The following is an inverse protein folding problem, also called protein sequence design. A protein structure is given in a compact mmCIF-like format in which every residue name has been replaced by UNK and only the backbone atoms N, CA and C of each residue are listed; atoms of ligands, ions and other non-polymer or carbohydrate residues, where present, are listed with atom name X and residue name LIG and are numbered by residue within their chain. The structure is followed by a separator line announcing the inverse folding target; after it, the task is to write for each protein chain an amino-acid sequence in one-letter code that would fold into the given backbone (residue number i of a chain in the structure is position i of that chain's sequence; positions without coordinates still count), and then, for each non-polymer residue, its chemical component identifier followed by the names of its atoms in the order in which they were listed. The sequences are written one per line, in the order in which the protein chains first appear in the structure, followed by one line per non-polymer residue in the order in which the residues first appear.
data_IF_645326128727
#
_entry.id   IF_645326128727
#
_cell.length_a   1.000
_cell.length_b   1.000
_cell.length_c   1.000
_cell.angle_alpha   90.00
_cell.angle_beta   90.00
_cell.angle_gamma   90.00
#
_symmetry.space_group_name_H-M   'P 1'
#
loop_
_entity.id
_entity.type
_entity.pdbx_description
1 polymer ?
#
# COMPACT_ATOMS: atom_id res chain seq x y z
N UNK A 1 38.76 71.48 -15.67
CA UNK A 1 38.99 71.05 -14.32
C UNK A 1 38.61 69.62 -14.07
N UNK A 2 39.27 68.66 -14.31
CA UNK A 2 39.25 67.19 -13.81
C UNK A 2 39.09 67.14 -12.05
N UNK A 3 39.23 66.09 -11.62
CA UNK A 3 38.56 64.63 -12.23
C UNK A 3 37.48 64.06 -10.68
N UNK A 4 37.16 63.03 -11.04
CA UNK A 4 38.15 61.74 -10.82
C UNK A 4 36.77 60.68 -10.45
N UNK A 5 36.34 59.71 -10.86
CA UNK A 5 36.54 58.31 -10.33
C UNK A 5 35.63 57.80 -8.70
N UNK A 6 34.86 56.70 -9.41
CA UNK A 6 35.09 55.32 -8.99
C UNK A 6 33.66 54.57 -8.50
N UNK A 7 33.55 53.72 -9.83
CA UNK A 7 34.12 52.26 -9.61
C UNK A 7 33.28 51.61 -9.03
N UNK A 8 32.37 50.53 -9.62
CA UNK A 8 32.59 49.38 -9.32
C UNK A 8 31.82 48.58 -7.81
N UNK A 9 30.88 48.06 -8.31
CA UNK A 9 30.32 46.59 -7.89
C UNK A 9 29.60 46.08 -7.13
N UNK A 10 28.51 45.73 -7.28
CA UNK A 10 28.43 43.85 -8.12
C UNK A 10 26.93 43.80 -7.76
N UNK A 11 26.98 42.83 -9.20
CA UNK A 11 25.88 42.19 -9.30
C UNK A 11 26.33 40.72 -8.99
N UNK A 12 26.13 40.09 -8.25
CA UNK A 12 26.31 39.04 -8.39
C UNK A 12 25.58 38.24 -6.65
N UNK A 13 24.55 37.64 -6.93
CA UNK A 13 23.91 36.42 -5.87
C UNK A 13 22.73 37.13 -6.09
N UNK A 14 21.33 36.90 -6.76
CA UNK A 14 20.32 36.58 -6.56
C UNK A 14 19.42 35.50 -6.92
N UNK A 15 20.39 34.33 -7.89
CA UNK A 15 19.98 33.32 -8.35
C UNK A 15 20.23 31.93 -7.33
N UNK A 16 20.75 32.55 -6.01
CA UNK A 16 21.20 31.22 -5.22
C UNK A 16 19.74 30.80 -4.25
N UNK A 17 18.96 32.10 -3.70
CA UNK A 17 17.93 32.10 -2.88
C UNK A 17 16.53 31.30 -3.26
N UNK A 18 16.47 31.39 -4.74
CA UNK A 18 15.01 31.00 -5.20
C UNK A 18 15.25 29.49 -4.92
N UNK A 19 15.87 28.50 -5.26
CA UNK A 19 15.97 27.17 -4.80
C UNK A 19 15.56 26.56 -3.13
N UNK A 20 16.16 27.41 -2.64
CA UNK A 20 16.09 26.61 -0.76
C UNK A 20 14.52 27.15 -0.61
N UNK A 21 14.26 28.61 -0.78
CA UNK A 21 12.72 28.62 -0.69
C UNK A 21 11.64 27.44 -1.00
N UNK A 22 11.90 27.15 -2.65
CA UNK A 22 10.65 25.86 -2.82
C UNK A 22 11.14 24.71 -1.56
N UNK A 23 12.43 24.28 -1.23
CA UNK A 23 12.11 22.84 -0.56
C UNK A 23 11.64 23.22 0.80
N UNK A 24 11.73 24.51 1.57
CA UNK A 24 11.11 24.45 2.43
C UNK A 24 9.35 24.96 2.49
N UNK A 25 9.10 24.87 1.55
CA UNK A 25 7.12 25.16 1.17
C UNK A 25 6.42 23.74 1.09
N UNK A 26 7.29 22.86 0.54
CA UNK A 26 6.67 21.43 0.59
C UNK A 26 6.97 20.51 1.74
N UNK A 27 7.57 20.67 2.75
CA UNK A 27 8.13 20.07 4.17
C UNK A 27 6.86 20.19 4.88
N UNK A 28 5.59 20.54 4.53
CA UNK A 28 4.21 20.57 5.50
C UNK A 28 3.58 19.18 5.56
N UNK A 29 4.40 17.86 5.07
CA UNK A 29 3.62 16.88 4.47
C UNK A 29 4.68 15.77 5.75
N UNK A 30 5.33 16.03 6.68
CA UNK A 30 5.69 16.02 7.01
C UNK A 30 5.73 15.25 8.47
N UNK A 31 5.53 13.66 8.60
CA UNK A 31 5.16 13.17 9.89
C UNK A 31 6.39 13.57 10.51
N UNK A 32 5.83 13.82 11.30
CA UNK A 32 7.37 14.45 12.74
C UNK A 32 7.52 13.41 13.61
N UNK A 33 8.54 12.86 12.77
CA UNK A 33 9.61 11.54 13.03
C UNK A 33 10.12 12.59 14.49
N UNK A 34 9.98 12.29 15.38
CA UNK A 34 10.52 12.60 16.65
C UNK A 34 11.14 11.31 16.87
N UNK A 35 12.48 10.96 16.71
CA UNK A 35 13.31 10.20 16.92
C UNK A 35 13.22 9.37 18.35
N UNK A 36 11.50 8.74 18.65
CA UNK A 36 11.13 7.58 19.18
C UNK A 36 12.10 6.80 18.64
N UNK A 37 12.95 5.47 19.41
CA UNK A 37 14.11 4.85 19.40
C UNK A 37 13.04 3.68 19.25
N UNK A 38 12.84 3.50 17.67
CA UNK A 38 12.23 2.07 17.75
C UNK A 38 12.68 1.05 17.98
N UNK A 39 10.93 0.60 18.88
CA UNK A 39 11.49 -0.74 19.19
C UNK A 39 12.30 -1.85 18.90
N UNK A 40 13.06 -2.19 19.15
CA UNK A 40 14.30 -3.51 18.36
C UNK A 40 13.45 -4.57 17.80
N UNK A 41 12.74 -4.25 16.63
CA UNK A 41 11.71 -4.90 15.57
C UNK A 41 13.28 -6.38 15.21
N UNK A 42 14.48 -5.77 14.62
CA UNK A 42 15.14 -5.82 14.37
C UNK A 42 16.36 -7.47 14.33
N UNK A 43 15.61 -7.94 15.74
CA UNK A 43 16.53 -9.43 15.61
C UNK A 43 15.99 -10.34 15.46
N UNK A 44 14.73 -10.37 14.31
CA UNK A 44 14.42 -11.84 13.59
C UNK A 44 14.50 -11.53 12.35
N UNK A 45 15.40 -10.88 11.59
CA UNK A 45 15.86 -10.73 10.00
C UNK A 45 17.08 -11.44 9.56
N UNK A 46 16.67 -12.13 8.99
CA UNK A 46 18.26 -12.79 8.37
C UNK A 46 18.73 -11.75 7.15
N UNK A 47 18.41 -10.94 7.24
CA UNK A 47 18.37 -10.12 6.04
C UNK A 47 19.95 -9.08 6.29
N UNK A 48 20.78 -9.75 6.31
CA UNK A 48 21.98 -9.01 5.91
C UNK A 48 22.80 -8.67 4.48
N UNK A 49 22.34 -9.55 3.60
CA UNK A 49 22.95 -9.56 2.01
C UNK A 49 21.97 -9.38 1.13
N UNK A 50 21.42 -8.69 0.92
CA UNK A 50 20.79 -8.42 -0.30
C UNK A 50 22.34 -7.33 -1.17
N UNK A 51 22.61 -8.08 -2.16
CA UNK A 51 23.54 -7.19 -2.80
C UNK A 51 25.13 -8.01 -2.83
N UNK A 52 25.18 -9.15 -2.05
CA UNK A 52 25.78 -10.28 -2.62
C UNK A 52 25.82 -11.34 -3.52
N UNK A 53 26.30 -10.71 -4.43
CA UNK A 53 26.41 -11.86 -5.93
C UNK A 53 26.88 -12.65 -5.49
N UNK A 54 27.77 -13.56 -4.61
CA UNK A 54 28.58 -14.53 -4.63
C UNK A 54 27.24 -15.49 -3.64
N UNK A 55 26.31 -14.99 -3.10
CA UNK A 55 24.96 -15.86 -2.94
C UNK A 55 24.39 -16.24 -3.40
N UNK A 56 23.14 -17.18 -3.88
CA UNK A 56 22.37 -18.10 -4.37
C UNK A 56 21.15 -17.25 -4.14
N UNK A 57 20.30 -16.95 -5.73
CA UNK A 57 18.65 -16.51 -4.97
C UNK A 57 18.20 -17.83 -4.64
N UNK A 58 17.17 -17.35 -3.90
CA UNK A 58 16.23 -18.31 -3.05
C UNK A 58 16.37 -18.45 -1.78
N UNK A 59 15.76 -19.37 -1.41
CA UNK A 59 15.55 -19.66 0.32
C UNK A 59 16.77 -19.47 1.23
N UNK A 60 16.54 -18.42 2.08
CA UNK A 60 18.08 -17.91 3.13
C UNK A 60 17.86 -19.49 3.99
N UNK A 61 17.31 -19.76 4.51
CA UNK A 61 16.71 -20.68 5.51
C UNK A 61 16.13 -22.03 4.61
N UNK A 62 16.39 -23.45 4.64
CA UNK A 62 16.02 -24.79 4.58
C UNK A 62 14.47 -24.99 4.79
N UNK A 63 13.34 -25.58 4.51
CA UNK A 63 12.35 -26.18 5.36
C UNK A 63 12.49 -26.75 6.43
N UNK A 64 12.53 -26.46 7.41
CA UNK A 64 12.58 -28.22 8.74
C UNK A 64 11.48 -28.75 8.61
N UNK A 65 11.32 -30.34 8.98
CA UNK A 65 10.37 -31.06 8.77
C UNK A 65 9.51 -30.22 9.87
N UNK A 66 8.26 -30.93 9.77
CA UNK A 66 7.43 -30.47 10.21
C UNK A 66 6.98 -30.62 11.92
N UNK A 67 7.81 -31.83 11.96
CA UNK A 67 8.02 -32.85 13.23
C UNK A 67 8.89 -31.78 14.35
N UNK A 68 9.62 -30.72 13.53
CA UNK A 68 10.98 -29.98 14.51
C UNK A 68 10.03 -28.58 14.48
N UNK A 69 8.95 -28.02 13.95
CA UNK A 69 8.43 -26.77 13.91
C UNK A 69 8.07 -26.63 15.48
N UNK A 70 7.95 -25.71 16.46
CA UNK A 70 7.76 -25.52 17.70
C UNK A 70 6.07 -25.47 17.40
N UNK A 71 5.52 -27.07 18.32
CA UNK A 71 3.48 -27.47 18.64
C UNK A 71 2.76 -26.04 19.20
N UNK A 72 4.23 -26.21 20.08
CA UNK A 72 2.86 -25.08 21.72
C UNK A 72 3.25 -24.15 20.99
N UNK A 73 1.77 -22.94 21.63
CA UNK A 73 2.49 -21.31 21.44
C UNK A 73 3.26 -20.58 21.44
N UNK A 74 3.83 -19.56 21.43
CA UNK A 74 5.00 -18.55 22.65
C UNK A 74 4.42 -17.58 23.44
N UNK A 75 5.13 -17.81 24.63
CA UNK A 75 4.60 -17.87 26.06
C UNK A 75 4.26 -16.43 25.70
N UNK A 76 3.01 -15.85 26.56
CA UNK A 76 2.70 -14.24 26.36
C UNK A 76 3.03 -14.05 28.02
N UNK A 77 3.10 -12.95 28.60
CA UNK A 77 3.51 -12.46 29.90
C UNK A 77 1.93 -12.89 30.67
N UNK A 78 1.99 -13.03 32.10
CA UNK A 78 0.67 -13.28 32.67
C UNK A 78 -0.13 -12.85 32.38
N UNK A 79 -0.70 -11.78 32.27
CA UNK A 79 -2.27 -10.83 31.99
C UNK A 79 -2.69 -11.26 30.38
N UNK A 80 -2.04 -11.67 29.46
CA UNK A 80 -2.46 -11.71 28.51
C UNK A 80 -2.84 -13.69 27.87
N UNK A 81 -3.28 -13.94 26.85
CA UNK A 81 -3.91 -14.88 26.37
C UNK A 81 -3.87 -14.87 24.24
N UNK A 82 -3.49 -15.80 23.92
CA UNK A 82 -3.61 -15.66 22.60
C UNK A 82 -5.58 -16.24 22.35
N UNK A 83 -5.76 -15.50 21.05
CA UNK A 83 -6.89 -15.78 20.45
C UNK A 83 -7.01 -15.95 19.09
N UNK A 84 -7.93 -17.09 18.34
CA UNK A 84 -7.96 -16.37 16.91
C UNK A 84 -8.79 -15.52 16.11
N UNK A 85 -8.61 -15.06 15.45
CA UNK A 85 -9.84 -13.69 15.07
C UNK A 85 -10.69 -14.00 14.13
N UNK A 86 -11.98 -14.84 14.20
CA UNK A 86 -13.22 -15.20 12.93
C UNK A 86 -13.32 -13.92 12.49
N UNK A 87 -12.39 -13.28 11.16
CA UNK A 87 -13.45 -12.21 10.95
C UNK A 87 -14.85 -12.41 9.80
N UNK A 88 -14.85 -13.99 9.39
CA UNK A 88 -16.50 -13.96 9.25
C UNK A 88 -17.68 -13.93 10.42
N UNK A 89 -17.01 -13.70 11.61
CA UNK A 89 -17.97 -13.48 12.47
C UNK A 89 -18.18 -11.89 12.96
N UNK A 90 -19.29 -11.43 12.88
CA UNK A 90 -19.87 -9.98 12.54
C UNK A 90 -19.13 -9.39 13.77
N UNK A 91 -19.40 -10.06 14.82
CA UNK A 91 -18.60 -9.72 16.30
C UNK A 91 -17.68 -9.51 16.26
N UNK A 92 -16.70 -10.71 15.75
CA UNK A 92 -14.86 -10.45 15.25
C UNK A 92 -14.69 -9.33 15.19
N UNK A 93 -14.94 -9.27 13.48
CA UNK A 93 -14.86 -8.24 12.68
C UNK A 93 -14.75 -6.70 12.83
N UNK A 94 -16.11 -6.99 13.59
CA UNK A 94 -16.57 -5.21 14.34
C UNK A 94 -15.28 -5.06 15.72
N UNK A 95 -14.96 -6.17 16.43
CA UNK A 95 -13.89 -5.93 17.61
C UNK A 95 -12.94 -5.79 16.89
N UNK A 96 -11.90 -6.37 15.90
CA UNK A 96 -10.63 -6.10 15.11
C UNK A 96 -10.78 -4.89 14.39
N UNK A 97 -12.40 -4.20 13.54
CA UNK A 97 -12.13 -2.95 13.21
C UNK A 97 -12.28 -2.28 13.97
N UNK A 98 -13.02 -2.24 15.54
CA UNK A 98 -13.04 -1.10 16.49
C UNK A 98 -11.05 -0.77 17.25
N UNK A 99 -10.44 -2.06 17.11
CA UNK A 99 -9.24 -2.29 17.46
C UNK A 99 -8.28 -1.77 16.52
N UNK A 100 -8.01 -1.87 15.34
CA UNK A 100 -7.21 -1.66 14.52
C UNK A 100 -7.59 0.26 13.99
N UNK A 101 -9.17 0.62 13.78
CA UNK A 101 -9.55 2.03 14.35
C UNK A 101 -9.04 2.62 15.51
N UNK A 102 -8.50 2.30 16.21
CA UNK A 102 -8.27 3.36 17.36
C UNK A 102 -7.12 3.42 17.71
N UNK A 103 -6.58 2.21 17.28
CA UNK A 103 -4.87 1.87 17.78
C UNK A 103 -3.56 1.69 16.21
N UNK A 104 -4.40 1.40 15.34
CA UNK A 104 -3.42 1.50 14.10
C UNK A 104 -2.91 2.74 13.70
N UNK A 105 -3.43 3.93 13.85
CA UNK A 105 -3.06 5.37 13.37
C UNK A 105 -1.68 5.78 14.69
N UNK A 106 -1.06 6.47 14.64
CA UNK A 106 0.04 6.88 15.03
C UNK A 106 -0.77 8.19 15.48
N UNK A 107 -0.43 8.76 16.99
CA UNK A 107 -0.98 9.90 17.48
C UNK A 107 -0.37 11.23 16.91
N UNK A 108 -1.50 12.30 16.66
CA UNK A 108 -0.40 13.66 16.01
C UNK A 108 -0.96 13.90 14.64
N UNK A 109 -1.48 12.87 13.74
CA UNK A 109 -1.62 12.95 12.63
C UNK A 109 -2.78 13.60 12.13
N UNK A 110 -3.11 14.56 11.09
CA UNK A 110 -4.27 15.30 10.27
C UNK A 110 -5.27 14.24 9.80
N UNK A 111 -4.72 13.43 9.37
CA UNK A 111 -5.04 12.33 8.53
C UNK A 111 -5.11 10.90 9.30
N UNK A 112 -6.30 9.65 8.92
CA UNK A 112 -6.20 8.66 10.22
C UNK A 112 -6.93 7.64 8.66
N UNK A 113 -6.12 6.42 8.47
CA UNK A 113 -6.59 5.48 7.55
C UNK A 113 -7.59 4.78 8.65
N UNK A 114 -8.86 4.73 7.51
CA UNK A 114 -10.09 4.15 7.99
C UNK A 114 -10.32 2.71 6.81
N UNK A 115 -10.06 1.61 7.58
CA UNK A 115 -10.73 0.81 6.56
C UNK A 115 -12.19 0.11 6.89
N UNK A 116 -12.81 -0.37 6.50
CA UNK A 116 -14.23 -0.74 6.60
C UNK A 116 -14.16 -2.39 7.34
N UNK A 117 -14.98 -2.47 7.39
CA UNK A 117 -15.57 -4.36 7.56
C UNK A 117 -15.42 -5.28 6.10
N UNK A 118 -15.63 -4.59 5.50
CA UNK A 118 -15.90 -5.10 3.99
C UNK A 118 -14.82 -5.27 3.29
N UNK A 119 -13.58 -4.20 3.64
CA UNK A 119 -12.45 -4.02 3.26
C UNK A 119 -11.69 -4.88 3.83
N UNK A 120 -11.49 -5.30 5.86
CA UNK A 120 -11.05 -6.11 6.58
C UNK A 120 -11.52 -7.78 5.88
N UNK A 121 -12.83 -7.54 5.68
CA UNK A 121 -12.92 -9.04 5.18
C UNK A 121 -12.52 -9.50 3.40
N UNK A 122 -12.48 -8.51 2.70
CA UNK A 122 -11.75 -8.40 1.51
C UNK A 122 -10.15 -9.02 1.75
N UNK A 123 -9.72 -7.98 2.10
CA UNK A 123 -8.15 -8.27 2.42
C UNK A 123 -7.40 -9.44 3.35
N UNK A 124 -7.86 -10.29 3.88
CA UNK A 124 -7.81 -11.13 5.24
C UNK A 124 -8.44 -12.36 4.80
N UNK A 125 -9.79 -12.23 4.02
CA UNK A 125 -10.45 -13.96 3.94
C UNK A 125 -10.19 -14.18 2.30
N UNK A 126 -9.11 -13.59 1.64
CA UNK A 126 -9.01 -14.43 0.26
C UNK A 126 -9.55 -15.70 0.22
N UNK A 127 -9.71 -16.82 -1.06
CA UNK A 127 -9.79 -18.26 -1.10
C UNK A 127 -8.54 -18.43 -0.58
N UNK A 128 -8.45 -20.00 0.23
CA UNK A 128 -8.06 -20.13 1.02
C UNK A 128 -6.94 -20.03 1.90
N UNK A 129 -7.31 -18.85 2.53
CA UNK A 129 -6.65 -18.23 3.55
C UNK A 129 -6.96 -19.59 5.31
N UNK A 130 -5.94 -18.78 6.12
CA UNK A 130 -5.92 -20.01 6.86
C UNK A 130 -6.47 -19.09 7.59
N UNK A 131 -7.69 -18.94 9.22
CA UNK A 131 -7.86 -18.46 9.95
C UNK A 131 -7.35 -18.30 11.15
N UNK A 132 -6.08 -19.35 10.58
CA UNK A 132 -5.52 -19.50 12.31
C UNK A 132 -4.40 -18.65 12.17
N UNK A 133 -4.13 -18.06 11.45
CA UNK A 133 -2.73 -16.59 10.77
C UNK A 133 -3.54 -15.01 11.02
N UNK A 134 -5.14 -15.29 11.61
CA UNK A 134 -5.50 -14.37 11.79
C UNK A 134 -5.51 -14.09 13.98
N UNK A 135 -4.24 -13.75 14.20
CA UNK A 135 -3.87 -14.06 15.93
C UNK A 135 -3.85 -12.81 16.60
N UNK A 136 -4.59 -13.01 17.51
CA UNK A 136 -5.03 -11.40 18.26
C UNK A 136 -4.72 -12.04 20.10
N UNK A 137 -4.32 -11.09 20.72
CA UNK A 137 -3.74 -10.94 21.91
C UNK A 137 -4.92 -10.47 22.80
N UNK A 138 -5.31 -10.90 23.55
CA UNK A 138 -6.66 -10.45 24.62
C UNK A 138 -6.04 -10.40 26.05
N UNK A 139 -6.38 -9.64 26.98
CA UNK A 139 -6.54 -9.35 28.30
C UNK A 139 -6.86 -10.38 28.89
N UNK A 140 -6.58 -10.89 29.68
CA UNK A 140 -7.55 -12.21 30.65
C UNK A 140 -8.43 -11.69 31.35
N UNK A 141 -8.79 -10.83 31.76
CA UNK A 141 -9.76 -10.23 32.46
C UNK A 141 -10.27 -9.36 32.20
N UNK A 142 -10.32 -9.00 31.26
CA UNK A 142 -11.24 -7.65 30.78
C UNK A 142 -11.51 -8.41 29.51
N UNK A 143 -10.77 -9.18 28.53
CA UNK A 143 -11.01 -10.04 27.50
C UNK A 143 -11.32 -9.61 26.18
N UNK A 144 -10.65 -8.27 26.81
CA UNK A 144 -10.42 -7.33 25.26
C UNK A 144 -9.26 -7.24 24.38
N UNK A 145 -9.28 -7.39 23.01
CA UNK A 145 -8.38 -7.34 22.13
C UNK A 145 -7.19 -6.16 22.11
N UNK A 146 -5.68 -6.63 22.68
CA UNK A 146 -4.99 -5.87 23.07
C UNK A 146 -3.72 -5.24 21.72
N UNK A 147 -3.85 -6.63 20.93
CA UNK A 147 -3.05 -6.51 19.53
C UNK A 147 -3.59 -7.86 18.51
N UNK A 148 -3.08 -7.34 17.60
CA UNK A 148 -3.45 -8.16 16.60
C UNK A 148 -2.96 -8.09 15.52
N UNK A 149 -2.35 -9.36 15.05
CA UNK A 149 -1.89 -9.63 13.26
C UNK A 149 -2.04 -10.66 12.65
N UNK A 150 -1.87 -10.43 11.12
CA UNK A 150 -2.90 -11.24 10.31
C UNK A 150 -1.68 -11.70 9.06
N UNK A 151 -2.31 -13.03 8.68
CA UNK A 151 -1.15 -13.47 7.09
C UNK A 151 -2.49 -14.03 6.55
N UNK A 152 -2.41 -13.66 5.10
CA UNK A 152 -3.03 -14.31 4.34
C UNK A 152 -2.07 -15.27 3.65
N UNK A 153 -2.22 -16.45 2.46
CA UNK A 153 -1.49 -17.21 1.64
C UNK A 153 -1.24 -16.03 0.41
N UNK A 154 -0.17 -15.97 -0.07
CA UNK A 154 -0.13 -15.36 -1.35
C UNK A 154 0.59 -16.28 -2.58
N UNK A 155 0.41 -16.15 -3.59
CA UNK A 155 1.73 -17.39 -4.67
C UNK A 155 2.41 -15.98 -5.63
N UNK A 156 3.61 -16.07 -4.84
CA UNK A 156 4.43 -14.74 -5.41
C UNK A 156 5.41 -15.67 -6.51
N UNK A 157 5.13 -15.04 -7.65
CA UNK A 157 6.32 -15.72 -8.84
C UNK A 157 7.47 -14.42 -8.52
N UNK A 158 8.81 -15.38 -8.31
CA UNK A 158 9.91 -14.50 -8.06
C UNK A 158 10.78 -15.25 -10.14
N UNK A 159 11.27 -14.37 -10.56
CA UNK A 159 11.71 -14.93 -11.86
C UNK A 159 10.89 -15.70 -12.38
N UNK A 160 11.02 -17.07 -12.77
CA UNK A 160 10.48 -18.12 -13.17
C UNK A 160 9.85 -19.14 -12.33
N UNK A 161 10.10 -18.93 -11.31
CA UNK A 161 9.72 -19.86 -9.73
C UNK A 161 8.39 -19.45 -8.73
N UNK A 162 7.63 -19.91 -9.41
CA UNK A 162 6.26 -19.72 -7.89
C UNK A 162 6.31 -20.47 -7.14
N UNK A 163 6.64 -19.18 -5.70
CA UNK A 163 6.82 -19.56 -4.24
C UNK A 163 5.57 -19.28 -3.60
N UNK A 164 4.98 -20.18 -2.75
CA UNK A 164 4.05 -19.85 -1.93
C UNK A 164 4.91 -19.54 -0.74
N UNK A 165 3.97 -17.72 -0.71
CA UNK A 165 4.23 -17.24 0.75
C UNK A 165 3.16 -16.56 2.01
N UNK A 166 3.49 -16.36 3.10
CA UNK A 166 2.38 -15.47 3.99
C UNK A 166 2.59 -14.14 3.50
N UNK A 167 1.46 -13.54 3.12
CA UNK A 167 1.37 -11.87 2.85
C UNK A 167 1.09 -11.37 4.75
N UNK A 168 1.49 -10.83 5.01
CA UNK A 168 1.79 -10.42 6.43
C UNK A 168 1.18 -9.13 6.41
N UNK A 169 -0.08 -8.67 7.24
CA UNK A 169 -0.64 -7.66 7.25
C UNK A 169 -1.37 -7.15 8.63
N UNK A 170 -1.13 -5.67 8.98
CA UNK A 170 -2.25 -5.38 10.46
C UNK A 170 -1.59 -5.45 11.24
N UNK A 171 -0.23 -5.40 11.92
CA UNK A 171 0.52 -5.65 12.82
C UNK A 171 -0.14 -4.42 13.46
N UNK A 172 -1.09 -4.79 14.55
CA UNK A 172 -1.27 -3.75 15.92
C UNK A 172 -0.95 -3.52 17.06
N UNK A 173 -0.65 -2.84 18.12
CA UNK A 173 -0.67 -3.58 19.59
C UNK A 173 -0.76 -2.26 20.15
N UNK A 174 -1.55 -2.38 20.92
CA UNK A 174 -2.34 -1.16 21.56
C UNK A 174 -1.37 0.07 22.42
N UNK A 175 -1.99 1.23 21.98
CA UNK A 175 -1.00 2.08 21.84
C UNK A 175 -0.24 2.13 23.57
N UNK A 176 -1.02 2.14 24.81
CA UNK A 176 -0.57 1.38 25.64
C UNK A 176 0.81 1.02 25.77
N UNK A 177 0.62 -0.49 25.02
CA UNK A 177 1.48 -1.80 25.58
C UNK A 177 2.37 -1.94 24.38
N UNK A 178 2.95 -1.13 23.64
CA UNK A 178 4.23 -0.86 22.27
C UNK A 178 5.05 -1.13 22.89
N UNK A 179 5.51 -0.33 23.91
CA UNK A 179 6.62 -0.44 24.60
C UNK A 179 7.47 -2.01 26.09
N UNK A 180 6.29 -3.04 25.53
CA UNK A 180 5.99 -4.09 26.31
C UNK A 180 6.67 -5.14 25.62
N UNK A 181 6.88 -5.04 24.08
CA UNK A 181 7.47 -6.15 23.15
C UNK A 181 6.64 -7.11 23.04
N UNK A 182 5.71 -6.80 22.64
CA UNK A 182 4.48 -7.88 22.15
C UNK A 182 4.52 -8.16 20.78
N UNK A 183 4.64 -6.96 20.16
CA UNK A 183 5.24 -7.34 18.44
C UNK A 183 5.65 -8.29 17.87
N UNK A 184 7.28 -8.71 18.46
CA UNK A 184 8.07 -9.41 18.49
C UNK A 184 7.88 -10.93 19.08
N UNK A 185 6.93 -11.34 19.65
CA UNK A 185 6.29 -12.67 20.04
C UNK A 185 5.11 -12.66 19.11
N UNK A 186 4.25 -11.61 19.18
CA UNK A 186 2.94 -11.94 17.94
C UNK A 186 4.17 -12.15 16.49
N UNK A 187 4.65 -11.71 15.85
CA UNK A 187 5.55 -12.22 14.35
C UNK A 187 6.10 -13.27 14.83
N UNK A 188 6.85 -14.12 15.96
CA UNK A 188 7.33 -15.24 16.39
C UNK A 188 6.04 -16.47 15.87
N UNK A 189 4.37 -15.60 16.82
CA UNK A 189 3.70 -16.88 16.53
C UNK A 189 2.98 -16.93 15.28
N UNK A 190 2.82 -16.09 14.68
CA UNK A 190 2.41 -15.84 13.14
C UNK A 190 3.39 -16.61 12.55
N UNK A 191 4.66 -16.58 12.26
CA UNK A 191 5.95 -17.11 11.96
C UNK A 191 5.79 -18.77 11.87
N UNK A 192 5.14 -19.28 13.22
CA UNK A 192 5.47 -20.93 13.83
C UNK A 192 4.05 -21.05 13.21
N UNK A 193 2.89 -20.20 12.70
CA UNK A 193 1.53 -21.04 12.63
C UNK A 193 1.68 -21.21 11.10
N UNK A 194 2.76 -20.38 10.60
CA UNK A 194 2.86 -20.06 8.71
C UNK A 194 3.62 -21.59 8.74
N UNK A 195 4.91 -21.67 9.11
CA UNK A 195 5.13 -22.79 9.49
C UNK A 195 4.70 -24.46 9.16
N UNK A 196 3.25 -24.47 10.59
CA UNK A 196 2.79 -25.17 10.54
C UNK A 196 1.86 -25.39 9.26
N UNK A 197 2.11 -24.88 8.64
CA UNK A 197 0.86 -25.06 7.16
C UNK A 197 2.42 -25.69 6.01
N UNK A 198 3.14 -25.64 6.36
CA UNK A 198 4.71 -25.61 5.16
C UNK A 198 4.76 -24.48 4.12
N UNK A 199 4.94 -23.49 5.13
CA UNK A 199 5.07 -22.25 4.59
C UNK A 199 6.04 -21.32 4.78
N UNK A 200 7.18 -21.19 4.50
CA UNK A 200 8.41 -20.78 4.98
C UNK A 200 8.99 -19.29 4.60
N UNK A 201 8.61 -19.20 3.79
CA UNK A 201 8.66 -17.57 2.97
C UNK A 201 7.32 -16.83 3.89
N UNK A 202 7.60 -15.52 3.51
CA UNK A 202 6.68 -14.43 3.52
C UNK A 202 6.67 -13.37 3.01
N UNK A 203 5.88 -11.93 2.99
CA UNK A 203 5.75 -11.07 2.12
C UNK A 203 5.39 -9.94 2.68
N UNK A 204 5.61 -8.25 3.02
CA UNK A 204 5.22 -7.77 3.11
C UNK A 204 5.70 -5.91 2.92
N UNK A 205 4.84 -5.28 3.35
CA UNK A 205 5.37 -3.62 3.34
C UNK A 205 5.34 -2.73 4.53
N UNK A 206 6.27 -1.40 4.51
CA UNK A 206 5.98 -0.84 5.48
C UNK A 206 6.39 0.29 4.79
N UNK A 207 5.57 1.64 5.61
CA UNK A 207 5.96 3.07 4.97
C UNK A 207 7.22 3.04 5.44
N UNK A 208 7.60 2.84 6.90
CA UNK A 208 8.90 3.16 7.44
C UNK A 208 10.29 2.46 6.55
N UNK A 209 10.89 2.37 6.15
CA UNK A 209 12.44 1.88 6.17
C UNK A 209 13.03 1.25 7.46
N UNK A 210 12.71 -0.19 7.51
CA UNK A 210 13.45 -0.60 8.61
C UNK A 210 14.96 -1.69 8.57
N UNK A 211 14.72 -2.13 7.55
CA UNK A 211 16.14 -3.12 6.69
C UNK A 211 16.19 -2.59 5.63
N UNK A 212 17.28 -3.42 4.82
CA UNK A 212 17.27 -3.66 3.54
C UNK A 212 15.62 -4.15 2.65
N UNK A 213 15.10 -2.68 1.95
CA UNK A 213 14.21 -3.90 1.12
C UNK A 213 14.29 -4.33 0.10
N UNK A 214 13.36 -4.99 -0.88
CA UNK A 214 13.90 -5.79 -2.18
C UNK A 214 13.57 -4.36 -3.09
N UNK A 215 12.54 -3.54 -2.30
CA UNK A 215 12.36 -2.34 -3.73
C UNK A 215 11.81 -1.08 -2.35
N UNK A 216 11.92 -0.17 -2.61
CA UNK A 216 11.10 1.23 -2.89
C UNK A 216 10.44 1.77 -4.08
N UNK A 217 8.99 1.98 -3.08
CA UNK A 217 8.25 2.70 -4.40
C UNK A 217 7.64 4.03 -3.40
N UNK A 218 7.36 4.76 -4.23
CA UNK A 218 7.39 6.33 -4.25
C UNK A 218 5.87 6.21 -4.32
N UNK A 219 4.60 7.08 -4.14
CA UNK A 219 3.53 7.30 -3.90
C UNK A 219 3.39 8.93 -4.90
N UNK A 220 2.20 8.50 -5.76
CA UNK A 220 1.85 9.65 -6.05
C UNK A 220 0.53 9.71 -6.20
N UNK A 221 -0.10 10.96 -5.92
CA UNK A 221 -1.37 11.61 -5.94
C UNK A 221 -2.19 12.32 -6.84
N UNK A 222 -3.35 12.42 -7.49
CA UNK A 222 -3.91 13.15 -8.37
C UNK A 222 -5.28 13.91 -7.40
N UNK A 223 -5.28 15.11 -7.60
CA UNK A 223 -6.70 15.31 -6.46
C UNK A 223 -7.72 15.13 -7.80
N UNK A 224 -8.79 15.06 -7.26
CA UNK A 224 -9.95 14.85 -7.98
C UNK A 224 -11.29 16.04 -7.09
N UNK A 225 -10.93 16.55 -6.35
CA UNK A 225 -12.02 17.21 -5.27
C UNK A 225 -10.85 18.05 -4.90
N UNK A 226 -10.54 19.24 -5.84
CA UNK A 226 -8.94 20.36 -5.20
C UNK A 226 -9.42 21.31 -4.26
N UNK A 227 -11.00 21.62 -4.17
CA UNK A 227 -11.33 22.30 -3.51
C UNK A 227 -11.40 21.66 -1.80
N UNK A 228 -12.12 20.40 -1.74
CA UNK A 228 -12.29 19.80 -0.31
C UNK A 228 -10.52 19.65 0.45
N UNK A 229 -9.62 18.87 -0.71
CA UNK A 229 -8.53 18.41 -0.27
C UNK A 229 -7.34 19.95 0.57
N UNK A 230 -7.50 20.73 -0.29
CA UNK A 230 -7.46 22.24 0.22
C UNK A 230 -7.89 22.45 1.48
N UNK A 231 -9.02 22.79 1.66
CA UNK A 231 -10.19 23.05 3.01
C UNK A 231 -9.24 21.90 3.75
N UNK A 232 -9.35 20.79 3.66
CA UNK A 232 -8.79 20.19 4.79
C UNK A 232 -7.43 19.80 5.25
N UNK A 233 -6.60 20.47 4.45
CA UNK A 233 -5.37 20.66 4.45
C UNK A 233 -4.50 19.84 4.13
N UNK A 234 -5.02 18.99 3.44
CA UNK A 234 -4.56 17.95 2.66
C UNK A 234 -3.51 18.26 1.60
N UNK A 235 -3.27 19.45 1.24
CA UNK A 235 -2.76 20.08 0.37
C UNK A 235 -2.86 21.53 0.35
N UNK A 236 -1.97 22.03 -0.20
CA UNK A 236 -1.99 23.77 -0.71
C UNK A 236 -1.97 24.10 -2.07
N UNK A 237 -2.10 25.79 -2.28
CA UNK A 237 -2.33 26.45 -2.96
C UNK A 237 -0.73 26.41 -3.67
N UNK A 238 -0.51 26.18 -4.92
CA UNK A 238 0.63 25.94 -5.43
C UNK A 238 1.00 27.64 -5.29
N UNK A 239 2.24 28.12 -5.23
CA UNK A 239 2.59 29.39 -5.59
C UNK A 239 2.16 30.42 -7.01
N UNK A 240 1.51 31.09 -6.78
CA UNK A 240 0.91 32.10 -7.86
C UNK A 240 -0.40 31.36 -8.42
N UNK A 241 -0.91 30.48 -7.55
CA UNK A 241 -2.16 29.59 -8.40
C UNK A 241 -3.32 29.90 -7.47
N UNK A 242 -4.38 30.21 -7.98
CA UNK A 242 -5.89 30.31 -7.38
C UNK A 242 -6.93 29.32 -7.26
N UNK A 243 -7.38 28.83 -6.35
CA UNK A 243 -8.74 28.09 -6.23
C UNK A 243 -9.39 27.77 -7.50
N UNK A 244 -9.38 28.85 -8.02
CA UNK A 244 -10.17 28.63 -9.75
C UNK A 244 -9.53 28.12 -10.90
N UNK A 245 -8.04 28.66 -10.61
CA UNK A 245 -7.28 28.02 -11.77
C UNK A 245 -6.85 26.63 -11.29
N UNK A 246 -6.61 26.49 -9.90
CA UNK A 246 -6.08 24.96 -9.62
C UNK A 246 -7.50 23.75 -10.18
N UNK A 247 -8.71 24.24 -9.40
CA UNK A 247 -9.73 23.11 -9.63
C UNK A 247 -10.11 23.58 -11.33
N UNK A 248 -9.30 24.37 -12.14
CA UNK A 248 -9.43 24.09 -13.79
C UNK A 248 -8.12 23.13 -14.61
N UNK A 249 -7.14 23.25 -13.28
CA UNK A 249 -6.09 22.77 -13.76
C UNK A 249 -6.05 21.06 -13.50
N UNK A 250 -7.09 20.72 -12.39
CA UNK A 250 -7.60 19.16 -12.20
C UNK A 250 -8.62 18.81 -13.08
N UNK A 251 -9.54 19.66 -13.31
CA UNK A 251 -10.66 19.18 -14.38
C UNK A 251 -10.75 18.06 -15.47
N UNK A 252 -11.42 17.06 -15.00
CA UNK A 252 -11.50 16.19 -16.01
C UNK A 252 -12.92 16.03 -17.23
N UNK A 253 -12.87 15.60 -17.93
CA UNK A 253 -14.13 14.80 -18.46
C UNK A 253 -15.33 14.12 -17.58
N UNK A 254 -16.65 14.61 -18.37
CA UNK A 254 -17.18 14.06 -17.33
C UNK A 254 -17.64 12.74 -17.59
N UNK A 255 -17.23 11.64 -18.73
CA UNK A 255 -17.55 10.33 -18.78
C UNK A 255 -16.03 9.58 -19.21
N UNK A 256 -16.04 8.89 -19.63
CA UNK A 256 -15.02 7.67 -20.00
C UNK A 256 -15.05 8.30 -21.39
N UNK A 257 -14.26 8.09 -22.06
CA UNK A 257 -13.42 8.21 -23.24
C UNK A 257 -13.35 7.29 -24.25
N UNK A 258 -12.67 6.07 -23.52
CA UNK A 258 -12.31 5.21 -24.47
C UNK A 258 -13.48 3.99 -24.63
N UNK A 259 -13.78 4.00 -26.34
CA UNK A 259 -14.91 2.80 -26.42
C UNK A 259 -14.76 1.19 -25.87
N UNK A 260 -15.93 0.64 -25.63
CA UNK A 260 -16.41 -0.32 -24.78
C UNK A 260 -15.29 0.03 -23.27
N UNK A 261 -15.42 1.05 -22.55
CA UNK A 261 -15.01 0.71 -21.21
C UNK A 261 -16.63 0.67 -20.25
N UNK A 262 -16.32 -0.43 -19.58
CA UNK A 262 -17.38 -0.78 -18.41
C UNK A 262 -16.68 -1.58 -16.98
N UNK A 263 -17.65 -1.66 -16.33
CA UNK A 263 -17.14 -2.61 -14.90
C UNK A 263 -17.13 -3.60 -15.39
N UNK A 264 -16.33 -4.73 -15.04
CA UNK A 264 -15.50 -6.16 -15.08
C UNK A 264 -17.35 -6.52 -14.35
N UNK A 265 -16.98 -7.53 -15.04
CA UNK A 265 -18.72 -8.87 -14.19
C UNK A 265 -17.97 -10.52 -14.70
N UNK A 266 -18.50 -10.67 -13.42
CA UNK A 266 -18.39 -12.32 -13.56
C UNK A 266 -17.99 -13.52 -14.75
N UNK A 267 -18.55 -12.88 -15.67
CA UNK A 267 -18.10 -13.46 -17.64
C UNK A 267 -16.64 -12.89 -17.68
N UNK A 268 -16.37 -12.46 -16.74
CA UNK A 268 -14.70 -11.32 -17.74
C UNK A 268 -13.66 -12.48 -16.94
N UNK A 269 -13.89 -13.05 -15.81
CA UNK A 269 -12.74 -13.03 -14.82
C UNK A 269 -11.80 -14.34 -15.59
N UNK A 270 -11.87 -14.95 -16.56
CA UNK A 270 -11.41 -16.28 -17.00
C UNK A 270 -10.45 -15.16 -18.19
N UNK A 271 -11.03 -13.98 -18.95
CA UNK A 271 -10.33 -13.23 -19.87
C UNK A 271 -9.34 -12.59 -19.07
N UNK A 272 -9.95 -12.30 -17.73
CA UNK A 272 -9.13 -10.66 -16.76
C UNK A 272 -8.07 -11.49 -16.12
N UNK A 273 -8.09 -13.00 -16.01
CA UNK A 273 -6.90 -13.53 -15.54
C UNK A 273 -5.67 -13.85 -16.45
N UNK A 274 -6.12 -14.49 -17.68
CA UNK A 274 -4.94 -14.35 -19.14
C UNK A 274 -4.56 -13.04 -19.18
N UNK A 275 -5.22 -11.92 -19.43
CA UNK A 275 -4.50 -10.78 -19.90
C UNK A 275 -3.66 -10.41 -18.81
N UNK A 276 -4.02 -11.10 -17.24
CA UNK A 276 -3.34 -10.34 -16.01
C UNK A 276 -2.00 -11.27 -15.81
N UNK A 277 -1.93 -12.40 -15.47
CA UNK A 277 -1.04 -13.43 -15.55
C UNK A 277 -0.03 -12.76 -16.90
N UNK A 278 -0.85 -13.02 -18.16
CA UNK A 278 0.66 -12.14 -19.37
C UNK A 278 1.23 -10.98 -19.70
N UNK A 279 0.20 -10.14 -18.72
CA UNK A 279 1.20 -8.68 -18.10
C UNK A 279 2.34 -8.71 -17.04
N UNK A 280 1.84 -9.37 -15.53
CA UNK A 280 2.54 -9.64 -14.89
C UNK A 280 3.64 -10.68 -14.99
N UNK A 281 4.11 -11.30 -16.15
CA UNK A 281 4.89 -12.28 -16.39
C UNK A 281 6.21 -11.89 -17.08
N UNK A 282 6.26 -10.20 -17.23
CA UNK A 282 6.81 -9.34 -17.68
C UNK A 282 7.55 -8.75 -16.20
N UNK A 283 7.71 -9.20 -15.45
CA UNK A 283 7.98 -8.25 -13.72
C UNK A 283 9.27 -9.23 -13.30
N UNK A 284 10.04 -9.27 -12.69
CA UNK A 284 10.74 -9.98 -11.63
C UNK A 284 10.34 -10.62 -10.76
N UNK A 285 9.00 -10.03 -9.79
CA UNK A 285 8.80 -10.67 -8.74
C UNK A 285 7.23 -10.13 -8.75
N UNK A 286 6.13 -10.91 -8.57
CA UNK A 286 4.89 -10.63 -9.33
C UNK A 286 3.85 -11.08 -8.75
N UNK A 287 2.48 -11.07 -8.51
CA UNK A 287 1.50 -11.74 -7.65
C UNK A 287 1.21 -13.25 -9.04
N UNK A 288 1.58 -14.48 -8.60
CA UNK A 288 0.84 -15.48 -9.44
C UNK A 288 -0.62 -15.63 -9.81
N UNK A 289 -1.53 -15.07 -10.37
CA UNK A 289 -3.17 -15.07 -9.94
C UNK A 289 -3.91 -15.87 -10.63
N UNK A 290 -4.87 -16.45 -9.99
CA UNK A 290 -5.73 -17.79 -10.67
C UNK A 290 -7.04 -17.32 -10.71
N UNK A 291 -7.98 -17.74 -11.38
CA UNK A 291 -9.29 -17.46 -11.75
C UNK A 291 -10.30 -17.10 -10.22
N UNK A 292 -9.87 -17.61 -9.49
CA UNK A 292 -10.61 -17.77 -7.70
C UNK A 292 -9.90 -16.24 -7.33
N UNK A 293 -8.73 -15.87 -7.75
CA UNK A 293 -7.63 -14.78 -6.97
C UNK A 293 -8.56 -13.50 -7.71
N UNK A 294 -8.64 -13.91 -8.91
CA UNK A 294 -9.25 -12.74 -10.02
C UNK A 294 -11.02 -12.14 -9.32
N UNK A 295 -11.36 -13.57 -9.28
CA UNK A 295 -13.07 -12.92 -8.67
C UNK A 295 -12.27 -12.55 -7.20
N UNK A 296 -11.65 -12.96 -6.67
CA UNK A 296 -11.66 -12.15 -5.08
C UNK A 296 -11.46 -11.09 -5.30
N UNK A 297 -10.20 -10.66 -5.82
CA UNK A 297 -9.58 -9.47 -5.53
C UNK A 297 -10.21 -8.35 -6.53
N UNK A 298 -10.81 -8.45 -7.35
CA UNK A 298 -10.93 -7.64 -8.70
C UNK A 298 -12.27 -7.36 -9.36
N UNK A 299 -13.41 -8.70 -8.76
CA UNK A 299 -14.50 -8.31 -9.42
C UNK A 299 -15.38 -7.07 -8.34
N UNK A 300 -16.02 -5.96 -8.77
CA UNK A 300 -16.12 -4.95 -8.00
C UNK A 300 -17.29 -5.44 -6.67
N UNK A 301 -16.46 -4.93 -6.05
CA UNK A 301 -17.42 -4.83 -4.54
C UNK A 301 -17.44 -3.35 -4.34
N UNK A 302 -18.46 -2.99 -3.78
CA UNK A 302 -19.33 -1.44 -3.29
C UNK A 302 -18.06 -0.84 -2.09
N UNK A 303 -17.71 0.23 -2.37
CA UNK A 303 -16.83 0.77 -1.15
C UNK A 303 -15.24 -0.15 -0.52
N UNK A 304 -14.77 -0.94 -1.63
CA UNK A 304 -13.72 -1.93 -1.35
C UNK A 304 -13.36 -1.73 -2.77
N UNK A 305 -13.42 -2.47 -3.73
CA UNK A 305 -12.75 -2.36 -5.13
C UNK A 305 -13.58 -2.34 -6.02
N UNK A 306 -12.66 -1.61 -7.20
CA UNK A 306 -13.38 -1.63 -8.63
C UNK A 306 -12.77 -1.87 -9.64
N UNK A 307 -13.14 -2.76 -10.43
CA UNK A 307 -12.50 -2.69 -12.01
C UNK A 307 -13.39 -2.88 -12.67
N UNK A 308 -12.54 -2.30 -13.59
CA UNK A 308 -13.16 -1.88 -15.39
C UNK A 308 -12.35 -2.74 -16.11
N UNK A 309 -12.80 -2.89 -17.16
CA UNK A 309 -12.35 -3.70 -18.41
C UNK A 309 -12.56 -2.82 -19.48
N UNK A 310 -11.66 -3.14 -20.75
CA UNK A 310 -12.28 -2.75 -22.35
C UNK A 310 -12.71 -3.50 -23.17
N UNK A 311 -13.40 -3.74 -23.45
CA UNK A 311 -14.32 -4.87 -24.16
C UNK A 311 -14.58 -4.26 -26.21
N UNK A 312 -13.69 -4.92 -26.97
CA UNK A 312 -13.99 -4.70 -27.91
C UNK A 312 -13.94 -6.18 -28.91
N UNK A 313 -15.27 -5.96 -29.36
CA UNK A 313 -15.62 -7.03 -30.10
C UNK A 313 -15.47 -8.54 -29.64
N UNK A 314 -16.11 -8.49 -28.64
CA UNK A 314 -15.85 -9.50 -27.28
C UNK A 314 -15.13 -10.03 -26.58
N UNK A 315 -13.88 -8.91 -27.17
CA UNK A 315 -12.46 -9.55 -26.75
C UNK A 315 -12.23 -8.88 -25.37
N UNK A 316 -12.04 -8.87 -24.47
CA UNK A 316 -11.41 -8.14 -23.51
C UNK A 316 -10.13 -7.53 -23.68
N UNK A 317 -9.71 -6.26 -23.90
CA UNK A 317 -8.44 -6.20 -23.84
C UNK A 317 -7.48 -5.06 -23.24
N UNK A 318 -7.88 -4.54 -22.24
CA UNK A 318 -7.58 -3.63 -21.40
C UNK A 318 -8.28 -4.00 -19.71
N UNK A 319 -7.69 -3.69 -18.45
CA UNK A 319 -8.17 -3.93 -17.84
C UNK A 319 -7.47 -2.56 -16.74
N UNK A 320 -8.13 -1.98 -15.98
CA UNK A 320 -7.81 -1.25 -14.85
C UNK A 320 -8.65 -1.64 -13.51
N UNK A 321 -8.10 -1.35 -12.30
CA UNK A 321 -8.68 -1.34 -10.97
C UNK A 321 -8.05 -0.28 -10.00
N UNK A 322 -8.82 0.14 -8.82
CA UNK A 322 -8.57 0.67 -7.83
C UNK A 322 -9.59 0.09 -6.90
N UNK A 323 -8.78 0.35 -5.11
CA UNK A 323 -9.28 -0.26 -4.13
C UNK A 323 -9.43 1.29 -3.25
N UNK A 324 -10.52 1.25 -2.22
CA UNK A 324 -10.65 1.96 -1.10
C UNK A 324 -10.50 2.01 0.55
N UNK A 325 -9.49 3.09 0.47
CA UNK A 325 -9.67 3.23 2.13
C UNK A 325 -9.58 4.32 2.64
N UNK A 326 -10.51 5.11 2.91
CA UNK A 326 -10.91 6.68 3.56
C UNK A 326 -9.87 7.39 4.09
N UNK A 327 -9.51 7.77 4.54
CA UNK A 327 -8.55 9.23 5.74
C UNK A 327 -9.86 9.76 6.43
N UNK A 328 -9.97 9.49 7.56
CA UNK A 328 -10.80 10.26 8.66
C UNK A 328 -10.10 11.55 8.64
N UNK A 329 -10.61 13.10 8.94
CA UNK A 329 -10.17 13.38 9.02
C UNK A 329 -10.24 14.62 10.54
N UNK A 330 -9.07 14.42 11.28
CA UNK A 330 -8.92 15.17 12.61
C UNK A 330 -9.36 16.08 12.74
N UNK A 331 -9.72 16.54 13.94
CA UNK A 331 -10.59 17.98 14.49
C UNK A 331 -11.05 19.05 13.20
N UNK A 332 -11.61 18.40 12.16
CA UNK A 332 -12.20 19.40 11.25
C UNK A 332 -13.68 19.39 11.13
N UNK A 333 -14.27 20.60 11.18
CA UNK A 333 -15.76 20.68 11.73
C UNK A 333 -16.59 20.55 10.44
N UNK A 334 -16.43 20.86 9.42
CA UNK A 334 -16.91 21.03 7.98
C UNK A 334 -16.75 19.00 6.96
N UNK A 335 -15.71 18.88 7.14
CA UNK A 335 -15.50 17.23 6.68
C UNK A 335 -15.04 16.46 7.59
N UNK A 336 -15.66 14.87 7.07
CA UNK A 336 -14.90 14.00 8.14
C UNK A 336 -14.35 13.43 8.02
N UNK A 337 -14.01 13.13 6.30
CA UNK A 337 -13.25 11.79 5.70
C UNK A 337 -12.83 12.78 4.48
N UNK A 338 -11.92 11.99 4.04
CA UNK A 338 -11.03 12.39 2.21
C UNK A 338 -11.40 11.12 1.41
N UNK A 339 -12.04 10.73 1.06
CA UNK A 339 -12.40 9.28 0.05
C UNK A 339 -11.19 8.97 -0.84
N UNK A 340 -10.10 8.05 -0.89
CA UNK A 340 -9.58 7.75 -1.39
C UNK A 340 -9.72 6.42 -2.12
N UNK A 341 -9.09 6.86 -3.49
CA UNK A 341 -8.83 5.56 -4.33
C UNK A 341 -7.64 4.99 -4.40
N UNK A 342 -6.86 4.25 -4.57
CA UNK A 342 -5.46 3.09 -4.67
C UNK A 342 -5.51 2.66 -5.93
N UNK A 343 -4.85 3.21 -6.51
CA UNK A 343 -4.25 2.78 -8.36
C UNK A 343 -3.89 1.17 -7.80
N UNK A 344 -4.87 -0.29 -8.23
CA UNK A 344 -4.15 -1.41 -8.16
C UNK A 344 -3.85 -1.76 -9.16
N UNK A 345 -4.45 -3.02 -10.48
CA UNK A 345 -4.07 -3.70 -11.42
C UNK A 345 -4.39 -2.89 -12.87
N UNK A 346 -3.41 -2.40 -13.61
CA UNK A 346 -3.73 -1.87 -14.67
C UNK A 346 -2.73 -2.70 -16.04
N UNK A 347 -3.68 -2.86 -16.80
CA UNK A 347 -3.08 -3.46 -17.61
C UNK A 347 -3.34 -3.06 -19.02
N UNK A 348 -2.64 -2.75 -19.88
CA UNK A 348 -2.81 -1.45 -21.48
C UNK A 348 -2.82 -2.32 -22.50
N UNK A 349 -3.42 -2.81 -23.12
CA UNK A 349 -2.79 -3.75 -24.08
C UNK A 349 -3.01 -3.19 -25.56
N UNK A 350 -3.89 -2.49 -25.80
CA UNK A 350 -4.81 -1.50 -27.07
C UNK A 350 -4.57 -0.38 -26.70
N UNK A 351 -6.01 0.04 -25.71
CA UNK A 351 -5.53 1.41 -25.07
C UNK A 351 -4.06 1.93 -24.73
N UNK A 352 -3.33 3.27 -24.74
CA UNK A 352 -2.72 3.47 -24.17
C UNK A 352 -2.88 3.26 -22.68
N UNK A 353 -1.66 3.32 -21.96
CA UNK A 353 -1.78 3.24 -20.12
C UNK A 353 -2.30 5.01 -20.02
N UNK A 354 -1.76 5.72 -20.29
CA UNK A 354 -2.39 7.14 -20.22
C UNK A 354 -4.02 7.34 -20.12
N UNK A 355 -4.61 7.07 -21.63
CA UNK A 355 -5.90 7.03 -21.89
C UNK A 355 -6.58 6.07 -20.50
N UNK A 356 -6.26 4.97 -20.42
CA UNK A 356 -7.26 4.10 -19.53
C UNK A 356 -6.37 4.87 -18.24
N UNK A 357 -5.64 5.18 -17.28
CA UNK A 357 -5.63 5.57 -16.27
C UNK A 357 -6.57 6.64 -16.05
N UNK A 358 -6.73 7.78 -17.34
CA UNK A 358 -7.33 9.20 -17.25
C UNK A 358 -9.33 8.62 -17.65
N UNK A 359 -9.52 7.59 -17.82
CA UNK A 359 -10.30 7.06 -17.64
C UNK A 359 -11.10 6.45 -16.40
N UNK A 360 -9.90 6.13 -15.36
CA UNK A 360 -10.02 5.93 -13.89
C UNK A 360 -10.25 7.14 -13.10
N UNK A 361 -9.83 8.35 -13.45
CA UNK A 361 -9.66 9.31 -12.77
C UNK A 361 -10.92 9.79 -13.04
N UNK A 362 -11.86 9.58 -14.19
CA UNK A 362 -13.04 9.95 -14.83
C UNK A 362 -14.37 9.54 -13.51
N UNK A 363 -14.18 8.04 -13.70
CA UNK A 363 -14.81 6.81 -12.81
C UNK A 363 -14.77 7.39 -11.30
N UNK A 364 -13.49 7.24 -10.95
CA UNK A 364 -13.08 7.98 -9.25
C UNK A 364 -14.00 8.79 -9.03
N UNK A 365 -14.13 10.26 -9.50
CA UNK A 365 -14.21 11.30 -9.83
C UNK A 365 -15.92 11.34 -9.54
N UNK A 366 -16.96 10.25 -10.74
CA UNK A 366 -18.32 10.29 -10.44
C UNK A 366 -18.39 9.58 -9.26
N UNK A 367 -17.55 8.15 -8.65
CA UNK A 367 -17.77 7.62 -7.49
C UNK A 367 -17.70 8.29 -6.28
N UNK A 368 -17.42 9.81 -6.27
CA UNK A 368 -17.03 10.75 -5.20
C UNK A 368 -15.82 10.26 -4.28
N UNK A 369 -14.37 9.83 -5.01
CA UNK A 369 -13.61 9.92 -4.37
C UNK A 369 -12.83 11.70 -4.45
N UNK A 370 -12.15 11.85 -3.62
CA UNK A 370 -11.40 12.93 -3.82
C UNK A 370 -9.77 13.20 -3.99
N UNK A 371 -9.58 11.62 -3.88
CA UNK A 371 -7.92 11.86 -4.29
C UNK A 371 -7.82 10.32 -5.00
N UNK A 372 -6.90 9.97 -6.10
CA UNK A 372 -6.69 9.06 -6.38
C UNK A 372 -4.84 8.94 -5.85
N UNK A 373 -4.33 7.40 -5.21
CA UNK A 373 -2.96 7.59 -5.00
C UNK A 373 -2.55 6.16 -6.20
N UNK A 374 -1.32 6.70 -6.73
CA UNK A 374 -0.86 5.34 -7.26
C UNK A 374 0.72 5.47 -7.02
N UNK A 375 1.26 4.55 -6.40
CA UNK A 375 2.66 3.45 -6.78
C UNK A 375 3.10 3.39 -7.84
N UNK A 376 4.66 3.88 -7.96
CA UNK A 376 5.66 3.70 -9.25
C UNK A 376 5.75 2.48 -9.60
N UNK A 377 5.25 1.62 -9.43
CA UNK A 377 5.40 0.33 -9.68
C UNK A 377 4.71 -0.18 -10.91
N UNK A 378 5.25 -1.52 -11.83
CA UNK A 378 4.79 -1.75 -13.48
C UNK A 378 5.34 -1.26 -14.25
N UNK A 379 4.34 -0.33 -14.83
CA UNK A 379 4.63 0.87 -15.73
C UNK A 379 4.04 1.77 -15.68
N UNK A 380 3.33 2.13 -14.00
CA UNK A 380 2.75 2.97 -13.76
C UNK A 380 3.39 4.70 -14.00
N UNK A 381 4.37 4.84 -14.27
CA UNK A 381 5.34 6.27 -14.30
C UNK A 381 5.18 6.51 -15.82
N UNK A 382 4.39 5.78 -16.51
CA UNK A 382 4.22 6.26 -17.89
C UNK A 382 2.89 6.98 -18.12
N UNK A 383 2.16 7.16 -17.10
CA UNK A 383 0.85 7.98 -16.91
C UNK A 383 1.04 8.99 -15.66
N UNK A 384 2.20 8.85 -14.75
CA UNK A 384 1.59 10.18 -13.62
C UNK A 384 2.15 11.04 -14.20
N UNK A 385 3.11 11.54 -13.97
CA UNK A 385 3.60 12.98 -15.26
C UNK A 385 2.19 13.97 -15.92
N UNK A 386 1.93 12.47 -16.87
CA UNK A 386 1.32 13.11 -17.77
C UNK A 386 -0.25 13.40 -17.36
N UNK A 387 -0.84 12.55 -16.68
CA UNK A 387 -2.43 12.74 -15.78
C UNK A 387 -1.99 13.93 -14.94
N UNK A 388 -0.94 14.79 -14.15
CA UNK A 388 -0.65 15.50 -13.23
C UNK A 388 -0.90 14.71 -11.74
N UNK A 389 -0.77 13.92 -11.75
CA UNK A 389 -0.09 13.31 -10.46
C UNK A 389 1.35 13.99 -10.18
N UNK A 390 1.00 14.19 -8.71
CA UNK A 390 1.68 14.92 -7.50
C UNK A 390 2.55 14.25 -7.12
N UNK A 391 4.00 14.18 -6.71
CA UNK A 391 4.71 13.04 -5.98
C UNK A 391 4.14 13.54 -4.24
N UNK A 392 3.49 12.65 -3.59
CA UNK A 392 3.80 12.25 -2.13
C UNK A 392 4.73 12.25 -1.81
N UNK A 393 5.05 12.63 0.02
CA UNK A 393 6.34 12.51 0.78
C UNK A 393 6.22 11.09 1.27
N UNK A 394 5.40 10.25 1.04
CA UNK A 394 5.01 8.80 1.59
C UNK A 394 5.68 7.90 0.32
N UNK A 395 6.55 6.88 0.91
CA UNK A 395 7.02 5.87 0.69
C UNK A 395 6.35 4.27 1.09
N UNK A 396 6.71 3.32 0.08
CA UNK A 396 6.66 1.97 0.29
C UNK A 396 7.57 0.92 0.18
N UNK A 397 7.77 0.50 1.21
CA UNK A 397 9.21 -0.43 1.30
C UNK A 397 8.55 -1.83 0.93
N UNK A 398 8.74 -2.64 0.29
CA UNK A 398 8.35 -3.86 0.18
C UNK A 398 9.45 -4.93 0.83
N UNK A 399 9.42 -6.22 1.29
CA UNK A 399 10.26 -6.98 2.00
C UNK A 399 10.03 -8.59 1.43
N UNK A 400 10.73 -9.27 1.55
CA UNK A 400 10.91 -10.74 1.33
C UNK A 400 11.24 -11.16 2.67
N UNK A 401 10.71 -12.22 3.66
CA UNK A 401 11.14 -12.68 4.58
C UNK A 401 11.65 -14.12 4.22
N UNK A 402 12.60 -15.16 4.80
CA UNK A 402 13.39 -16.34 4.03
C UNK A 402 13.15 -16.42 2.75
N UNK A 403 13.43 -15.08 2.02
CA UNK A 403 13.72 -15.28 0.35
C UNK A 403 15.00 -14.34 0.18
N UNK A 404 16.16 -14.48 -0.47
CA UNK A 404 17.03 -13.72 -0.95
C UNK A 404 16.59 -13.63 -2.45
N UNK A 405 16.76 -11.88 -3.07
CA UNK A 405 16.83 -11.82 -4.10
C UNK A 405 18.26 -11.37 -4.66
N UNK A 406 19.03 -11.99 -5.82
CA UNK A 406 20.37 -11.37 -6.12
C UNK A 406 20.74 -10.32 -6.19
N UNK A 407 19.70 -9.44 -6.57
CA UNK A 407 20.01 -7.69 -6.86
C UNK A 407 18.48 -7.22 -6.06
N UNK A 408 18.48 -5.54 -5.72
CA UNK A 408 17.44 -4.82 -5.09
C UNK A 408 16.50 -5.06 -6.42
N UNK A 409 15.15 -4.80 -6.92
CA UNK A 409 14.26 -4.73 -8.10
C UNK A 409 14.05 -2.99 -7.70
N UNK A 410 14.10 -2.16 -9.16
CA UNK A 410 13.37 -0.97 -9.35
C UNK A 410 11.77 -1.41 -8.74
N UNK A 411 11.09 -0.23 -8.97
CA UNK A 411 9.37 -0.17 -9.15
C UNK A 411 9.23 -0.85 -9.78
N UNK A 412 9.69 -0.49 -11.43
CA UNK A 412 9.39 -1.22 -12.51
C UNK A 412 9.55 -2.08 -13.03
N UNK A 413 9.94 -3.25 -12.14
CA UNK A 413 10.43 -4.47 -12.23
C UNK A 413 9.58 -5.59 -10.64
N UNK A 414 8.69 -4.95 -10.14
CA UNK A 414 7.66 -5.44 -9.24
C UNK A 414 6.29 -5.24 -9.45
N UNK A 415 5.64 -6.07 -9.87
CA UNK A 415 4.61 -6.73 -9.77
C UNK A 415 3.24 -6.93 -8.68
N UNK A 416 4.10 -6.51 -7.75
CA UNK A 416 3.07 -6.57 -6.31
C UNK A 416 2.37 -4.92 -6.00
N UNK A 417 1.06 -5.49 -5.73
CA UNK A 417 0.50 -4.62 -4.80
C UNK A 417 0.04 -4.90 -3.57
N UNK A 418 0.34 -3.98 -2.57
CA UNK A 418 -0.20 -4.64 -1.21
C UNK A 418 -0.94 -3.54 -0.79
#
# INVERSE_FOLDING_TARGET
MKPSDVVNASDRDEHGKSSQIQSQNMSQFQPISKEKKADQIVEVNPFKDIGDTSLLEGPVEPATPLSEVKQEPYNLPSPYEWTTCDLNSDDMCSEVYNFLKVHHPDDGYLFEETYSREFLRWALCPPGYYQIWHIGVRAKTSKKLVAFISGVPERIRVHDEVVKMAKINFLCVHKKLRSKRLAPVMIKEVTRMVHLQNIWQAAYSLPDKRATPVTTCQYWVRMLNPKKLIDVGFSCLRDRMTMNRTVKLYKLPDTPITPGFRETEQRDVPAVTRLLRNYLSQFGVATDFDENDVEHWLLPRENVVYSYVVETHDVITDLCSFYTVPLTVVDNPKYKTVECAYSYYNVATKTSLPQLMNDVLIVSKQKGFDVLYALDVMHNESFLKELKFDLADAQMHYYLYNYRLRTALKPSELGIVF
#
